data_IF_186342130539
#
_entry.id   IF_186342130539
#
_cell.length_a   1.000
_cell.length_b   1.000
_cell.length_c   1.000
_cell.angle_alpha   90.00
_cell.angle_beta   90.00
_cell.angle_gamma   90.00
#
_symmetry.space_group_name_H-M   'P 1'
#
loop_
_entity.id
_entity.type
_entity.pdbx_description
1 polymer ?
#
# COMPACT_ATOMS: atom_id res chain seq x y z
N UNK A 1 -76.16 73.40 6.86
CA UNK A 1 -77.73 72.60 7.77
C UNK A 1 -76.63 71.00 8.08
N UNK A 2 -75.91 70.45 9.10
CA UNK A 2 -75.40 69.26 9.01
C UNK A 2 -76.44 67.72 8.59
N UNK A 3 -76.04 66.96 8.59
CA UNK A 3 -75.96 66.10 9.72
C UNK A 3 -74.79 65.06 9.59
N UNK A 4 -74.28 64.87 10.73
CA UNK A 4 -73.16 63.94 11.26
C UNK A 4 -73.62 62.34 10.78
N UNK A 5 -72.68 61.30 10.42
CA UNK A 5 -72.76 60.09 10.93
C UNK A 5 -71.93 59.18 10.04
N UNK A 6 -70.78 58.50 10.41
CA UNK A 6 -70.78 58.02 12.08
C UNK A 6 -69.46 57.19 11.58
N UNK A 7 -68.50 57.06 12.54
CA UNK A 7 -67.28 56.45 12.71
C UNK A 7 -67.11 55.01 13.13
N UNK A 8 -67.38 54.67 13.55
CA UNK A 8 -67.71 53.15 14.22
C UNK A 8 -68.06 51.58 13.74
N UNK A 9 -67.02 51.39 12.18
CA UNK A 9 -67.20 50.17 11.66
C UNK A 9 -66.02 49.25 10.91
N UNK A 10 -65.28 50.47 11.31
CA UNK A 10 -63.70 50.28 10.89
C UNK A 10 -62.68 49.62 12.11
N UNK A 11 -63.13 49.67 13.14
CA UNK A 11 -62.18 49.05 14.35
C UNK A 11 -62.42 47.55 14.67
N UNK A 12 -63.32 46.74 13.99
CA UNK A 12 -63.77 45.33 14.34
C UNK A 12 -62.81 43.96 13.17
N UNK A 13 -62.88 44.44 12.40
CA UNK A 13 -62.01 43.75 11.05
C UNK A 13 -60.41 43.60 10.98
N UNK A 14 -59.36 44.24 11.94
CA UNK A 14 -58.35 44.04 12.38
C UNK A 14 -57.85 43.02 13.24
N UNK A 15 -58.85 42.80 13.92
CA UNK A 15 -57.83 41.72 15.65
C UNK A 15 -57.92 39.96 15.02
N UNK A 16 -58.98 39.54 13.57
CA UNK A 16 -59.04 38.07 13.45
C UNK A 16 -58.05 37.90 12.54
N UNK A 17 -56.77 38.59 11.97
CA UNK A 17 -55.92 38.39 10.79
C UNK A 17 -54.51 38.30 11.72
N UNK A 18 -54.29 38.84 12.83
CA UNK A 18 -52.93 38.46 13.39
C UNK A 18 -52.60 37.09 13.91
N UNK A 19 -54.14 36.65 14.27
CA UNK A 19 -53.91 35.41 15.10
C UNK A 19 -53.63 34.33 14.86
N UNK A 20 -53.47 34.21 12.74
CA UNK A 20 -53.44 32.70 12.20
C UNK A 20 -51.85 32.54 11.90
N UNK A 21 -51.36 33.69 11.89
CA UNK A 21 -50.02 33.81 11.10
C UNK A 21 -48.97 33.24 12.37
N UNK A 22 -49.06 32.93 13.68
CA UNK A 22 -48.51 32.51 14.46
C UNK A 22 -47.89 30.55 14.38
N UNK A 23 -48.72 30.18 14.01
CA UNK A 23 -48.48 29.02 14.25
C UNK A 23 -48.38 27.63 13.24
N UNK A 24 -47.09 28.32 12.39
CA UNK A 24 -46.41 27.69 11.96
C UNK A 24 -44.87 27.74 11.08
N UNK A 25 -43.71 27.92 12.19
CA UNK A 25 -42.30 27.17 12.12
C UNK A 25 -42.43 26.94 13.54
N UNK A 26 -43.06 25.46 13.83
CA UNK A 26 -42.11 24.69 14.85
C UNK A 26 -41.64 24.06 13.76
N UNK A 27 -40.48 24.23 13.36
CA UNK A 27 -39.67 22.59 12.40
C UNK A 27 -39.31 22.42 13.51
N UNK A 28 -39.65 20.69 13.77
CA UNK A 28 -38.93 20.11 14.64
C UNK A 28 -37.22 20.19 14.35
N UNK A 29 -36.34 20.74 14.93
CA UNK A 29 -35.09 20.41 14.77
C UNK A 29 -35.31 19.28 15.38
N UNK A 30 -35.26 18.16 14.71
CA UNK A 30 -34.92 16.46 14.79
C UNK A 30 -33.37 16.82 15.51
N UNK A 31 -33.49 16.24 16.75
CA UNK A 31 -32.09 16.32 16.83
C UNK A 31 -31.15 15.91 16.16
N UNK A 32 -29.88 16.78 15.83
CA UNK A 32 -28.79 16.24 14.75
C UNK A 32 -28.51 15.03 16.21
N UNK A 33 -28.34 13.86 15.18
CA UNK A 33 -28.03 12.42 16.05
C UNK A 33 -26.90 12.45 15.56
N UNK A 34 -25.71 13.12 16.51
CA UNK A 34 -24.05 12.72 16.06
C UNK A 34 -23.94 11.41 15.93
N UNK A 35 -23.64 11.22 13.88
CA UNK A 35 -23.32 10.18 13.00
C UNK A 35 -22.67 9.52 14.00
N UNK A 36 -22.75 8.14 14.15
CA UNK A 36 -21.95 7.13 14.97
C UNK A 36 -20.71 6.89 14.21
N UNK A 37 -19.74 6.67 14.51
CA UNK A 37 -18.48 6.57 14.11
C UNK A 37 -17.44 5.11 14.07
N UNK A 38 -17.06 4.82 13.27
CA UNK A 38 -16.28 3.70 13.55
C UNK A 38 -14.73 4.15 13.30
N UNK A 39 -13.71 3.40 14.10
CA UNK A 39 -12.37 4.16 14.42
C UNK A 39 -11.45 2.86 13.57
N UNK A 40 -10.83 3.43 12.50
CA UNK A 40 -9.52 2.62 12.06
C UNK A 40 -8.10 3.22 11.97
N UNK A 41 -7.03 2.49 11.82
CA UNK A 41 -5.65 2.35 12.32
C UNK A 41 -5.08 2.75 11.16
N UNK A 42 -4.18 3.99 11.30
CA UNK A 42 -3.60 4.09 10.42
C UNK A 42 -2.12 4.32 11.05
N UNK A 43 -1.19 3.27 10.94
CA UNK A 43 0.09 3.13 11.61
C UNK A 43 1.18 3.28 10.01
N UNK A 44 1.83 4.05 9.82
CA UNK A 44 3.07 4.26 9.11
C UNK A 44 3.73 5.45 9.48
N UNK A 45 4.94 5.41 9.05
CA UNK A 45 6.06 5.97 9.75
C UNK A 45 6.05 7.19 8.87
N UNK A 46 5.87 8.69 9.59
CA UNK A 46 5.74 10.01 9.19
C UNK A 46 7.31 10.69 9.75
N UNK A 47 7.98 9.92 10.27
CA UNK A 47 9.60 10.07 10.76
C UNK A 47 10.73 9.30 10.41
N UNK A 48 11.74 9.69 10.40
CA UNK A 48 13.19 8.46 10.32
C UNK A 48 13.02 8.37 8.74
N UNK A 49 14.13 6.92 8.84
CA UNK A 49 14.19 6.66 6.89
C UNK A 49 13.16 6.08 6.10
N UNK A 50 11.98 5.61 6.51
CA UNK A 50 11.39 4.80 5.70
C UNK A 50 9.77 6.57 5.46
N UNK A 51 10.04 7.43 6.22
CA UNK A 51 9.12 8.58 6.11
C UNK A 51 8.97 8.78 4.41
N UNK A 52 9.82 8.79 3.40
CA UNK A 52 9.92 8.93 2.30
C UNK A 52 8.93 8.18 1.44
N UNK A 53 8.59 7.17 2.18
CA UNK A 53 7.71 6.11 1.23
C UNK A 53 6.20 6.05 2.22
N UNK A 54 6.08 6.18 3.72
CA UNK A 54 5.14 5.76 3.99
C UNK A 54 4.42 7.14 3.83
N UNK A 55 4.87 8.14 4.21
CA UNK A 55 4.07 9.36 4.57
C UNK A 55 2.88 10.06 3.64
N UNK A 56 2.91 9.29 2.12
CA UNK A 56 2.07 9.04 1.31
C UNK A 56 1.44 8.05 1.14
N UNK A 57 1.30 6.48 1.91
CA UNK A 57 0.56 6.18 1.90
C UNK A 57 -0.74 6.22 3.01
N UNK A 58 0.10 6.87 4.52
CA UNK A 58 -1.05 7.63 4.80
C UNK A 58 -1.85 8.63 4.36
N UNK A 59 -0.87 9.13 3.81
CA UNK A 59 -2.37 10.40 3.01
C UNK A 59 -3.77 9.75 2.33
N UNK A 60 -3.16 8.86 1.12
CA UNK A 60 -3.66 8.00 0.26
C UNK A 60 -5.07 7.52 1.37
N UNK A 61 -4.74 6.79 2.66
CA UNK A 61 -6.28 6.47 3.35
C UNK A 61 -6.90 7.32 3.88
N UNK A 62 -6.50 8.25 4.21
CA UNK A 62 -7.22 9.48 4.58
C UNK A 62 -8.18 10.05 3.48
N UNK A 63 -7.44 9.95 2.05
CA UNK A 63 -8.39 10.54 1.14
C UNK A 63 -9.53 9.38 0.49
N UNK A 64 -9.36 7.93 0.63
CA UNK A 64 -9.91 6.89 0.59
C UNK A 64 -11.02 7.12 2.23
N UNK A 65 -10.61 7.38 3.47
CA UNK A 65 -12.06 7.54 4.60
C UNK A 65 -12.16 8.74 3.74
N UNK A 66 -12.04 9.48 3.80
CA UNK A 66 -12.68 11.00 3.37
C UNK A 66 -13.82 11.11 1.88
N UNK A 67 -13.63 10.10 0.89
CA UNK A 67 -14.09 9.80 0.07
C UNK A 67 -15.29 8.88 0.44
N UNK A 68 -15.26 8.03 1.29
CA UNK A 68 -16.21 6.87 1.88
C UNK A 68 -17.39 7.70 2.56
N UNK A 69 -16.44 8.74 3.52
CA UNK A 69 -17.28 9.99 4.51
C UNK A 69 -18.16 10.48 4.16
N UNK A 70 -17.97 11.27 2.54
CA UNK A 70 -18.30 11.99 1.77
C UNK A 70 -19.64 11.20 0.74
N UNK A 71 -19.33 9.83 0.56
CA UNK A 71 -20.69 8.54 0.61
C UNK A 71 -21.33 8.49 1.77
N UNK A 72 -21.06 8.96 2.57
CA UNK A 72 -22.02 8.67 3.83
C UNK A 72 -21.84 7.46 4.89
N UNK A 73 -20.16 6.97 4.39
CA UNK A 73 -20.03 6.14 5.55
C UNK A 73 -20.06 4.51 5.39
N UNK A 74 -19.72 3.87 5.67
CA UNK A 74 -19.95 2.21 6.12
C UNK A 74 -21.15 1.41 7.35
N UNK A 75 -22.16 0.94 7.12
CA UNK A 75 -23.01 0.80 7.75
C UNK A 75 -23.95 1.79 8.70
N UNK A 76 -23.95 3.39 7.76
CA UNK A 76 -24.54 4.09 8.49
C UNK A 76 -23.35 4.80 9.26
N UNK A 77 -22.63 4.61 9.72
CA UNK A 77 -21.36 5.07 10.63
C UNK A 77 -20.26 6.00 9.72
N UNK A 78 -19.84 7.39 10.01
CA UNK A 78 -18.56 7.24 9.89
C UNK A 78 -17.26 6.95 10.09
N UNK A 79 -15.98 6.85 9.18
CA UNK A 79 -15.07 6.48 9.34
C UNK A 79 -14.24 7.37 10.20
N UNK A 80 -13.53 7.19 11.48
CA UNK A 80 -12.68 8.03 11.94
C UNK A 80 -11.56 7.18 12.04
N UNK A 81 -10.14 8.04 11.62
CA UNK A 81 -8.71 7.68 11.15
C UNK A 81 -7.83 7.93 12.38
N UNK A 82 -7.64 6.93 13.27
CA UNK A 82 -6.45 7.00 14.02
C UNK A 82 -5.19 7.25 13.27
N UNK A 83 -4.42 8.36 12.85
CA UNK A 83 -2.95 8.46 12.65
C UNK A 83 -1.98 8.05 13.70
N UNK A 84 -0.83 7.25 14.14
CA UNK A 84 -0.11 7.06 14.39
C UNK A 84 1.30 7.29 13.99
N UNK A 85 2.84 7.18 14.61
CA UNK A 85 3.48 7.48 13.90
C UNK A 85 4.45 6.63 14.68
N UNK A 86 5.15 5.53 14.06
CA UNK A 86 6.04 4.80 15.14
C UNK A 86 7.60 4.93 14.26
N UNK A 87 8.10 6.28 14.18
CA UNK A 87 9.15 6.90 13.86
C UNK A 87 10.19 5.77 12.85
N UNK A 88 9.81 4.94 12.36
CA UNK A 88 10.66 4.12 11.78
C UNK A 88 11.59 3.07 12.80
N UNK A 89 10.89 3.13 13.96
CA UNK A 89 11.46 2.19 14.84
C UNK A 89 10.57 1.03 15.13
N UNK A 90 11.07 -0.15 15.15
CA UNK A 90 10.33 -1.07 14.71
C UNK A 90 9.66 -1.87 15.81
N UNK A 91 10.02 -1.83 16.87
CA UNK A 91 9.46 -2.24 18.49
C UNK A 91 8.23 -1.12 18.69
N UNK A 92 8.53 0.29 18.58
CA UNK A 92 7.56 1.17 18.07
C UNK A 92 6.78 1.06 17.38
N UNK A 93 6.27 0.30 16.37
CA UNK A 93 5.21 -0.50 15.52
C UNK A 93 4.46 -1.31 16.16
N UNK A 94 4.62 -2.26 17.04
CA UNK A 94 3.86 -3.36 18.06
C UNK A 94 3.36 -2.74 19.30
N UNK A 95 4.29 -1.80 19.82
CA UNK A 95 3.37 -0.62 20.66
C UNK A 95 2.14 -0.05 19.98
N UNK A 96 2.34 0.34 19.09
CA UNK A 96 1.28 1.62 18.14
C UNK A 96 0.46 0.66 18.16
N UNK A 97 0.81 -0.64 17.25
CA UNK A 97 -0.58 -1.39 16.92
C UNK A 97 -0.99 -2.14 18.53
N UNK A 98 -0.61 -2.18 18.92
CA UNK A 98 -1.55 -2.79 20.37
C UNK A 98 -2.13 -1.58 20.91
N UNK A 99 -1.84 -0.20 20.81
CA UNK A 99 -2.55 1.09 21.03
C UNK A 99 -3.78 1.13 20.28
N UNK A 100 -3.52 1.31 19.08
CA UNK A 100 -4.63 0.89 18.37
C UNK A 100 -6.06 0.15 18.26
N UNK A 101 -5.48 -1.28 18.59
CA UNK A 101 -6.15 -2.58 18.86
C UNK A 101 -7.12 -2.45 20.36
N UNK A 102 -6.51 -2.17 21.48
CA UNK A 102 -6.77 -2.03 22.96
C UNK A 102 -7.34 -0.65 23.63
N UNK A 103 -6.27 0.26 23.23
CA UNK A 103 -7.16 1.42 23.43
C UNK A 103 -8.29 2.64 22.92
N UNK A 104 -7.92 2.47 21.27
CA UNK A 104 -8.22 3.11 20.40
C UNK A 104 -9.81 2.17 20.10
N UNK A 105 -9.22 1.04 19.75
CA UNK A 105 -10.62 -0.17 19.06
C UNK A 105 -10.41 -0.06 18.08
N UNK A 106 -10.24 0.00 17.53
CA UNK A 106 -9.61 0.20 16.06
C UNK A 106 -10.42 -1.11 15.50
N UNK A 107 -11.51 -0.82 14.18
CA UNK A 107 -12.36 -2.04 13.56
C UNK A 107 -11.47 -2.47 12.48
N UNK A 108 -10.05 -1.77 12.26
CA UNK A 108 -9.42 -2.62 11.38
C UNK A 108 -7.60 -1.82 11.22
N UNK A 109 -6.21 -2.05 10.83
CA UNK A 109 -5.40 -1.12 10.84
C UNK A 109 -5.18 -1.15 9.08
N UNK A 110 -4.59 -0.02 8.72
CA UNK A 110 -3.75 0.25 7.23
C UNK A 110 -2.71 0.51 7.64
N UNK A 111 -1.21 -0.10 7.30
CA UNK A 111 -0.41 0.20 7.30
C UNK A 111 1.18 -0.48 7.61
N UNK A 112 1.87 -0.18 7.90
CA UNK A 112 3.53 -0.73 7.50
C UNK A 112 3.96 -0.97 6.01
N UNK A 113 5.27 -0.31 6.14
CA UNK A 113 5.88 -0.90 5.07
C UNK A 113 7.12 -1.81 4.69
N UNK A 114 7.82 -1.76 6.08
CA UNK A 114 8.97 -2.61 5.99
C UNK A 114 8.45 -4.42 6.41
N UNK A 115 9.22 -5.13 6.13
CA UNK A 115 8.48 -6.62 6.38
C UNK A 115 8.90 -6.62 8.10
N UNK A 116 9.89 -6.18 8.43
CA UNK A 116 10.24 -6.21 10.00
C UNK A 116 9.52 -5.14 10.81
N UNK A 117 8.75 -4.20 10.10
CA UNK A 117 7.63 -4.01 11.23
C UNK A 117 6.14 -4.47 11.39
N UNK A 118 5.93 -5.22 9.91
CA UNK A 118 5.23 -6.10 9.70
C UNK A 118 5.07 -7.43 10.87
N UNK A 119 6.40 -7.74 10.49
CA UNK A 119 6.66 -8.96 11.98
C UNK A 119 6.77 -8.24 13.39
N UNK A 120 6.85 -7.26 13.56
CA UNK A 120 6.81 -6.49 14.97
C UNK A 120 5.51 -6.70 15.26
N UNK A 121 4.60 -6.44 14.47
CA UNK A 121 3.24 -5.90 14.20
C UNK A 121 2.49 -7.43 14.74
N UNK A 122 3.16 -8.15 13.85
CA UNK A 122 2.22 -9.57 13.36
C UNK A 122 1.68 -10.13 14.77
N UNK A 123 2.57 -10.74 16.12
CA UNK A 123 2.25 -11.38 17.29
C UNK A 123 1.03 -10.28 18.13
N UNK A 124 1.41 -9.41 17.60
CA UNK A 124 -0.08 -7.95 18.47
C UNK A 124 -1.30 -8.43 17.76
N UNK A 125 -1.28 -8.46 16.17
CA UNK A 125 -2.23 -8.75 15.36
C UNK A 125 -2.68 -10.07 15.81
N UNK A 126 -2.31 -11.35 15.86
CA UNK A 126 -2.87 -11.93 16.33
C UNK A 126 -2.99 -12.60 17.39
N UNK A 127 -2.85 -11.71 18.42
CA UNK A 127 -3.22 -11.58 19.86
C UNK A 127 -4.15 -12.02 20.08
N UNK A 128 -5.33 -12.95 20.78
CA UNK A 128 -6.63 -13.18 21.40
C UNK A 128 -6.62 -12.28 22.14
N UNK A 129 -7.89 -11.02 22.26
CA UNK A 129 -8.45 -10.27 22.57
C UNK A 129 -9.47 -10.52 23.42
N UNK A 130 -10.15 -10.19 24.45
CA UNK A 130 -11.50 -9.76 24.54
C UNK A 130 -12.54 -8.96 24.04
N UNK A 131 -13.61 -8.57 24.04
CA UNK A 131 -14.56 -8.10 23.40
C UNK A 131 -14.64 -6.89 24.36
N UNK A 132 -14.11 -6.95 24.95
CA UNK A 132 -13.91 -5.59 26.62
C UNK A 132 -12.52 -4.73 25.98
N UNK A 133 -11.79 -5.32 25.80
CA UNK A 133 -10.21 -5.18 24.87
C UNK A 133 -10.53 -4.50 23.40
N UNK A 134 -10.74 -5.11 22.49
CA UNK A 134 -11.77 -4.90 21.14
C UNK A 134 -12.90 -5.82 20.93
N UNK A 135 -14.07 -4.56 20.63
CA UNK A 135 -15.07 -5.32 20.51
C UNK A 135 -15.51 -6.00 19.19
N UNK A 136 -14.67 -5.46 18.23
CA UNK A 136 -14.62 -6.05 16.59
C UNK A 136 -13.78 -8.12 16.30
N UNK A 137 -13.03 -8.29 17.50
CA UNK A 137 -12.60 -9.33 17.22
C UNK A 137 -10.69 -9.13 17.93
N UNK A 138 -10.37 -8.39 18.07
CA UNK A 138 -8.78 -8.40 18.38
C UNK A 138 -8.03 -7.41 16.98
N UNK A 139 -7.16 -7.75 16.34
CA UNK A 139 -6.37 -7.42 15.60
C UNK A 139 -6.75 -7.55 13.80
N UNK A 140 -6.38 -6.56 12.91
CA UNK A 140 -6.98 -6.65 11.59
C UNK A 140 -5.95 -6.05 11.16
N UNK A 141 -4.89 -6.29 9.72
CA UNK A 141 -4.22 -5.61 9.40
C UNK A 141 -4.51 -5.59 8.16
N UNK A 142 -4.34 -4.35 6.90
CA UNK A 142 -4.12 -4.31 5.86
C UNK A 142 -2.62 -4.25 5.10
N UNK A 143 -1.69 -4.85 4.82
CA UNK A 143 -0.65 -4.74 4.57
C UNK A 143 0.01 -4.43 2.96
N UNK A 144 0.31 -2.80 2.18
CA UNK A 144 0.07 -2.80 1.14
C UNK A 144 1.35 -2.67 0.32
N UNK A 145 2.27 -3.43 0.92
CA UNK A 145 3.66 -3.64 0.06
C UNK A 145 4.17 -4.15 -0.39
N UNK A 146 4.83 -4.15 -1.20
CA UNK A 146 5.86 -5.80 -1.07
C UNK A 146 6.71 -6.64 -0.22
N UNK A 147 7.01 -8.05 -0.34
CA UNK A 147 7.66 -8.64 0.58
C UNK A 147 7.49 -9.33 -0.24
N UNK A 148 8.61 -10.40 0.80
CA UNK A 148 9.75 -11.67 0.57
C UNK A 148 8.85 -12.93 0.45
N UNK A 149 7.74 -12.78 0.64
CA UNK A 149 7.05 -14.13 0.84
C UNK A 149 7.10 -14.72 2.19
N UNK A 150 6.84 -15.94 2.35
CA UNK A 150 7.72 -17.01 3.55
C UNK A 150 6.35 -16.30 4.85
N UNK A 151 5.70 -16.15 4.74
CA UNK A 151 4.27 -15.86 5.66
C UNK A 151 3.08 -15.67 5.35
N UNK A 152 2.30 -16.61 5.85
CA UNK A 152 0.90 -16.23 5.90
C UNK A 152 -0.13 -16.10 7.46
N UNK A 153 -0.80 -15.00 7.23
CA UNK A 153 -1.72 -14.77 8.85
C UNK A 153 -2.95 -14.59 8.07
N UNK A 154 -3.88 -15.47 9.58
CA UNK A 154 -5.35 -15.04 9.32
C UNK A 154 -5.94 -13.53 9.67
N UNK A 155 -5.11 -12.92 10.18
CA UNK A 155 -5.44 -11.58 10.54
C UNK A 155 -4.43 -10.20 9.66
N UNK A 156 -4.44 -10.79 8.80
CA UNK A 156 -3.40 -9.87 7.83
C UNK A 156 -3.56 -9.91 6.06
N UNK A 157 -4.14 -9.20 6.00
CA UNK A 157 -4.38 -9.31 4.24
C UNK A 157 -3.27 -8.79 3.29
N UNK A 158 -2.75 -8.89 2.74
CA UNK A 158 -1.52 -8.64 2.20
C UNK A 158 -1.77 -8.01 0.27
N UNK A 159 -2.01 -6.84 0.25
CA UNK A 159 -2.34 -6.19 -0.64
C UNK A 159 -1.19 -5.74 -1.51
N UNK A 160 0.19 -5.72 -1.50
CA UNK A 160 1.44 -5.78 -1.76
C UNK A 160 1.73 -6.79 -2.80
N UNK A 161 2.81 -6.75 -3.27
CA UNK A 161 3.10 -7.98 -4.35
C UNK A 161 3.82 -9.30 -3.18
N UNK A 162 3.82 -10.18 -3.48
CA UNK A 162 4.78 -11.40 -3.31
C UNK A 162 5.73 -11.62 -4.41
N UNK A 163 6.70 -12.71 -3.89
CA UNK A 163 7.99 -12.58 -4.71
C UNK A 163 7.68 -13.12 -6.43
N UNK A 164 6.57 -14.12 -6.53
CA UNK A 164 6.27 -14.50 -7.86
C UNK A 164 5.78 -13.31 -8.56
N UNK A 165 4.94 -12.28 -7.66
CA UNK A 165 4.47 -11.30 -8.74
C UNK A 165 5.32 -10.21 -8.37
N UNK A 166 7.00 -9.93 -8.37
CA UNK A 166 7.70 -8.80 -8.30
C UNK A 166 9.16 -9.29 -8.94
N UNK A 167 9.76 -10.15 -7.60
CA UNK A 167 11.51 -10.57 -8.04
C UNK A 167 11.81 -11.44 -9.10
N UNK A 168 10.90 -12.50 -9.10
CA UNK A 168 11.06 -13.43 -10.16
C UNK A 168 11.09 -13.08 -11.46
N UNK A 169 9.26 -12.68 -12.07
CA UNK A 169 9.38 -11.64 -13.57
C UNK A 169 10.41 -11.17 -13.71
N UNK A 170 10.38 -10.24 -12.64
CA UNK A 170 11.55 -9.13 -13.26
C UNK A 170 13.41 -9.68 -13.63
N UNK A 171 13.93 -10.61 -12.77
CA UNK A 171 14.89 -11.49 -13.45
C UNK A 171 14.70 -12.35 -14.32
N UNK A 172 13.39 -12.94 -14.29
CA UNK A 172 13.19 -13.68 -15.68
C UNK A 172 13.32 -12.69 -17.27
N UNK A 173 12.23 -11.50 -16.75
CA UNK A 173 12.91 -10.19 -18.05
C UNK A 173 13.95 -9.65 -18.22
N UNK A 174 15.15 -9.38 -17.10
CA UNK A 174 16.18 -9.34 -17.38
C UNK A 174 16.89 -10.59 -17.96
N UNK A 175 16.83 -11.64 -17.91
CA UNK A 175 17.13 -12.77 -18.84
C UNK A 175 17.12 -12.96 -20.06
N UNK A 176 15.55 -12.67 -20.47
CA UNK A 176 14.83 -12.35 -21.57
C UNK A 176 16.01 -11.53 -22.63
N UNK A 177 15.96 -11.52 -24.33
CA UNK A 177 16.12 -10.65 -25.40
C UNK A 177 15.69 -9.42 -24.84
N UNK A 178 14.35 -9.08 -24.65
CA UNK A 178 13.84 -7.74 -24.07
C UNK A 178 14.66 -6.92 -23.05
N UNK A 179 14.70 -7.71 -22.12
CA UNK A 179 15.68 -7.07 -20.36
C UNK A 179 17.30 -7.39 -20.54
N UNK A 180 17.62 -7.50 -22.61
CA UNK A 180 18.87 -7.19 -22.22
C UNK A 180 19.82 -8.87 -22.14
N UNK A 181 19.29 -9.89 -22.35
CA UNK A 181 19.55 -11.00 -21.66
C UNK A 181 20.96 -11.10 -21.07
N UNK A 182 20.62 -10.57 -19.89
CA UNK A 182 22.02 -10.56 -18.77
C UNK A 182 22.45 -11.99 -18.20
N UNK A 183 23.41 -12.06 -17.57
CA UNK A 183 23.65 -13.03 -17.14
C UNK A 183 24.54 -13.20 -15.62
N UNK A 184 24.70 -11.80 -15.26
CA UNK A 184 25.30 -11.34 -13.79
C UNK A 184 24.24 -10.83 -13.18
N UNK A 185 24.48 -10.90 -11.86
CA UNK A 185 23.25 -10.48 -11.37
C UNK A 185 23.60 -10.08 -10.02
N UNK A 186 23.84 -8.51 -9.78
CA UNK A 186 24.07 -8.18 -8.55
C UNK A 186 23.35 -7.72 -7.18
N UNK A 187 22.79 -8.41 -6.48
CA UNK A 187 21.88 -9.05 -5.48
C UNK A 187 22.00 -7.54 -4.10
N UNK A 188 21.87 -6.47 -4.68
CA UNK A 188 22.04 -4.94 -2.97
C UNK A 188 20.70 -5.05 -2.33
N UNK A 189 20.71 -5.02 -0.81
CA UNK A 189 20.09 -4.72 -0.53
C UNK A 189 19.98 -4.10 0.86
N UNK A 190 18.84 -3.74 1.59
CA UNK A 190 19.33 -3.22 2.88
C UNK A 190 19.17 -4.20 3.97
N UNK A 191 20.23 -4.28 4.85
CA UNK A 191 20.19 -5.22 5.91
C UNK A 191 19.06 -5.88 6.57
N UNK A 192 18.19 -6.24 6.53
CA UNK A 192 16.84 -6.87 6.81
C UNK A 192 15.84 -7.82 6.53
N UNK A 193 14.98 -8.49 7.07
CA UNK A 193 14.00 -9.58 6.54
C UNK A 193 14.00 -9.87 5.08
N UNK A 194 13.48 -8.77 4.45
CA UNK A 194 13.14 -8.65 3.46
C UNK A 194 14.08 -8.97 2.14
N UNK A 195 14.79 -8.04 2.06
CA UNK A 195 15.94 -8.06 1.20
C UNK A 195 16.77 -9.47 1.51
N UNK A 196 17.31 -9.85 2.88
CA UNK A 196 17.99 -11.10 2.96
C UNK A 196 16.74 -12.24 2.08
N UNK A 197 15.86 -12.20 2.53
CA UNK A 197 14.86 -13.69 2.60
C UNK A 197 14.57 -13.21 0.40
N UNK A 198 14.38 -12.32 -0.09
CA UNK A 198 13.99 -11.80 -1.36
C UNK A 198 15.43 -12.63 -1.90
N UNK A 199 16.61 -12.47 -1.63
CA UNK A 199 17.71 -12.84 -2.36
C UNK A 199 18.11 -13.93 -2.03
N UNK A 200 17.78 -14.83 -1.14
CA UNK A 200 17.49 -16.27 -0.89
C UNK A 200 16.52 -16.68 -2.36
N UNK A 201 15.17 -16.25 -2.51
CA UNK A 201 14.51 -16.42 -3.64
C UNK A 201 15.06 -16.15 -4.90
N UNK A 202 15.74 -15.35 -5.37
CA UNK A 202 16.24 -14.65 -6.33
C UNK A 202 17.47 -15.53 -6.59
N UNK A 203 18.09 -16.22 -5.95
CA UNK A 203 19.14 -17.08 -6.04
C UNK A 203 19.13 -18.40 -6.39
N UNK A 204 17.40 -19.00 -5.42
CA UNK A 204 17.81 -20.61 -5.85
C UNK A 204 16.70 -20.05 -6.97
N UNK A 205 15.92 -19.31 -7.69
CA UNK A 205 15.58 -19.19 -8.73
C UNK A 205 17.10 -19.00 -10.26
N UNK A 206 18.11 -17.96 -9.92
CA UNK A 206 18.53 -17.55 -10.66
C UNK A 206 19.42 -19.18 -11.15
N UNK A 207 19.78 -20.09 -9.55
CA UNK A 207 20.53 -21.17 -10.08
C UNK A 207 19.56 -22.23 -10.94
N UNK A 208 18.30 -22.38 -10.55
CA UNK A 208 17.33 -22.93 -11.23
C UNK A 208 17.66 -22.79 -12.78
N UNK A 209 17.61 -21.30 -13.21
CA UNK A 209 17.41 -21.59 -14.78
C UNK A 209 19.35 -21.27 -15.24
N UNK A 210 20.01 -22.05 -14.49
CA UNK A 210 21.55 -21.96 -14.86
C UNK A 210 22.63 -21.24 -14.65
N UNK A 211 22.39 -20.04 -13.85
CA UNK A 211 23.41 -19.31 -13.05
C UNK A 211 24.69 -19.28 -12.59
N UNK A 212 25.45 -19.48 -13.17
CA UNK A 212 26.85 -19.98 -12.31
C UNK A 212 26.62 -19.35 -10.64
N UNK A 213 27.39 -19.99 -9.88
CA UNK A 213 27.72 -18.83 -8.39
C UNK A 213 28.40 -17.66 -8.80
N UNK A 214 29.31 -17.85 -9.76
CA UNK A 214 30.59 -16.50 -10.09
C UNK A 214 29.75 -15.49 -10.80
N UNK A 215 28.14 -15.63 -10.97
CA UNK A 215 27.12 -14.50 -11.97
C UNK A 215 26.63 -14.15 -10.97
N UNK A 216 26.54 -14.41 -9.45
CA UNK A 216 25.72 -14.15 -8.71
C UNK A 216 26.41 -13.24 -7.64
N UNK A 217 26.60 -12.42 -7.38
CA UNK A 217 26.99 -11.25 -6.26
C UNK A 217 25.74 -10.65 -5.16
N UNK A 218 26.40 -10.76 -3.92
CA UNK A 218 25.48 -10.12 -2.91
C UNK A 218 25.66 -9.35 -1.98
N UNK A 219 25.13 -8.52 -1.52
CA UNK A 219 25.99 -7.30 -0.97
C UNK A 219 24.41 -6.50 -0.29
N UNK A 220 24.52 -5.90 1.29
CA UNK A 220 23.71 -5.52 2.02
C UNK A 220 24.23 -3.96 2.80
N UNK A 221 23.51 -3.65 3.21
CA UNK A 221 23.77 -1.98 3.84
C UNK A 221 22.79 -1.73 4.90
N UNK A 222 23.11 -1.16 5.91
CA UNK A 222 22.23 -0.96 6.87
C UNK A 222 21.28 0.25 6.78
N UNK A 223 19.90 0.52 7.07
CA UNK A 223 19.09 1.09 6.57
C UNK A 223 20.14 2.62 7.27
N UNK A 224 19.36 4.15 6.34
CA UNK A 224 19.77 5.21 6.27
C UNK A 224 21.51 5.05 5.77
N UNK A 225 21.99 4.23 5.16
CA UNK A 225 23.10 4.39 4.43
C UNK A 225 23.89 5.17 3.82
N UNK A 226 24.65 5.82 3.28
CA UNK A 226 24.80 6.99 2.80
C UNK A 226 26.00 6.96 1.92
N UNK A 227 27.14 6.08 2.13
CA UNK A 227 28.69 5.86 1.34
C UNK A 227 28.28 4.47 0.60
N UNK A 228 28.02 4.83 -0.69
CA UNK A 228 27.82 3.59 -2.03
C UNK A 228 29.37 4.02 -2.48
N UNK A 229 30.11 4.78 -2.28
CA UNK A 229 31.54 4.75 -2.89
C UNK A 229 32.06 3.43 -3.42
N UNK A 230 32.20 2.62 -2.11
CA UNK A 230 33.20 1.50 -2.51
C UNK A 230 32.48 -0.05 -3.28
N UNK A 231 30.61 -0.04 -2.59
CA UNK A 231 30.02 -0.79 -3.56
C UNK A 231 29.74 -0.51 -5.03
N UNK A 232 29.57 0.24 -5.31
CA UNK A 232 29.11 0.91 -6.74
C UNK A 232 30.38 0.73 -7.38
N UNK A 233 31.77 0.79 -6.43
CA UNK A 233 32.94 0.29 -7.46
C UNK A 233 33.02 -1.00 -7.48
N UNK A 234 32.50 -1.90 -6.86
CA UNK A 234 32.54 -3.24 -6.79
C UNK A 234 31.28 -3.89 -7.78
N UNK A 235 30.25 -3.06 -7.70
CA UNK A 235 28.88 -3.41 -8.84
C UNK A 235 29.83 -2.78 -10.35
N UNK A 236 30.75 -1.87 -10.57
CA UNK A 236 31.19 -1.16 -11.72
C UNK A 236 32.42 -2.25 -12.32
N UNK A 237 33.26 -2.95 -11.34
CA UNK A 237 33.82 -4.20 -12.39
C UNK A 237 33.61 -5.56 -12.30
N UNK A 238 32.65 -5.70 -11.64
CA UNK A 238 31.34 -6.94 -11.75
C UNK A 238 30.44 -6.48 -12.99
N UNK A 239 30.21 -5.50 -13.62
CA UNK A 239 29.49 -5.10 -14.60
C UNK A 239 30.20 -4.79 -16.01
N UNK A 240 31.76 -4.96 -16.14
CA UNK A 240 32.61 -4.95 -16.95
C UNK A 240 32.57 -5.11 -18.44
N UNK A 241 32.07 -6.12 -18.63
CA UNK A 241 31.67 -6.82 -19.68
C UNK A 241 29.89 -6.71 -20.45
N UNK A 242 29.66 -6.13 -19.75
CA UNK A 242 27.98 -5.69 -20.02
C UNK A 242 26.89 -6.37 -20.10
N UNK A 243 27.25 -7.43 -19.94
CA UNK A 243 26.00 -8.26 -19.23
C UNK A 243 25.79 -8.40 -18.05
N UNK A 244 25.50 -7.73 -16.97
CA UNK A 244 25.47 -7.65 -15.54
C UNK A 244 23.95 -6.39 -15.63
N UNK A 245 23.29 -7.32 -14.28
CA UNK A 245 22.38 -6.18 -13.66
C UNK A 245 22.55 -6.29 -12.39
N UNK A 246 21.67 -4.63 -11.69
CA UNK A 246 21.32 -5.11 -10.27
C UNK A 246 20.17 -4.98 -10.12
N UNK A 247 19.86 -6.45 -9.17
CA UNK A 247 18.32 -6.49 -8.38
C UNK A 247 18.61 -5.63 -7.18
N UNK A 248 18.37 -4.69 -6.81
CA UNK A 248 17.96 -3.57 -5.63
C UNK A 248 16.51 -3.75 -4.70
N UNK A 249 16.96 -4.42 -3.42
CA UNK A 249 16.11 -4.71 -2.46
C UNK A 249 15.99 -3.49 -1.66
N UNK A 250 17.19 -2.07 -2.13
CA UNK A 250 17.76 -1.09 -1.13
C UNK A 250 15.98 -0.26 -0.95
N UNK A 251 16.12 0.12 0.43
CA UNK A 251 14.59 1.25 1.20
C UNK A 251 14.83 2.15 1.41
N UNK A 252 13.53 2.75 1.49
CA UNK A 252 14.07 4.24 2.34
C UNK A 252 15.09 4.77 1.57
N UNK A 253 15.42 5.84 2.43
CA UNK A 253 15.92 7.20 1.66
C UNK A 253 17.31 6.75 1.47
N UNK A 254 17.81 5.21 1.75
CA UNK A 254 19.24 5.02 1.26
C UNK A 254 19.03 4.61 -0.46
N UNK A 255 17.96 5.08 -1.01
CA UNK A 255 18.17 4.96 -2.34
C UNK A 255 18.34 5.88 -3.17
N UNK A 256 18.49 7.25 -2.43
CA UNK A 256 19.13 8.69 -3.04
C UNK A 256 20.20 8.67 -2.76
N UNK A 257 20.72 8.50 -2.18
CA UNK A 257 22.73 8.52 -2.22
C UNK A 257 23.19 7.41 -3.04
N UNK A 258 22.97 5.89 -3.09
CA UNK A 258 22.63 4.89 -3.94
C UNK A 258 22.85 5.18 -5.21
N UNK A 259 21.55 5.63 -5.87
CA UNK A 259 21.79 6.25 -7.22
C UNK A 259 22.37 7.10 -7.54
N UNK A 260 22.80 8.39 -6.85
CA UNK A 260 23.14 9.49 -6.81
C UNK A 260 24.69 9.19 -7.40
N UNK A 261 25.17 7.98 -6.57
CA UNK A 261 26.74 7.47 -6.63
C UNK A 261 26.54 6.55 -8.01
N UNK A 262 26.04 6.07 -8.36
CA UNK A 262 25.67 5.05 -9.23
C UNK A 262 26.19 5.92 -10.65
N UNK A 263 25.62 7.26 -10.88
CA UNK A 263 25.65 8.05 -11.71
C UNK A 263 27.05 8.61 -11.60
N UNK A 264 26.98 8.88 -10.60
CA UNK A 264 28.67 9.45 -10.29
C UNK A 264 29.78 8.91 -11.15
N UNK A 265 29.94 7.76 -10.74
CA UNK A 265 30.57 6.56 -11.33
C UNK A 265 30.25 6.17 -12.96
N UNK A 266 29.94 6.79 -13.49
CA UNK A 266 29.72 6.79 -14.90
C UNK A 266 28.53 5.63 -15.07
N UNK A 267 28.16 4.63 -13.98
CA UNK A 267 27.19 3.37 -14.36
C UNK A 267 25.59 4.09 -14.79
N UNK A 268 25.43 3.43 -16.21
CA UNK A 268 23.68 4.20 -16.92
C UNK A 268 22.93 3.00 -16.84
N UNK A 269 21.93 3.00 -17.02
CA UNK A 269 21.19 1.82 -17.72
C UNK A 269 21.63 1.22 -18.51
N UNK A 270 21.94 1.56 -19.89
CA UNK A 270 22.68 1.09 -20.54
C UNK A 270 23.90 0.11 -20.78
N UNK A 271 24.57 0.49 -19.89
CA UNK A 271 25.98 -0.08 -19.08
C UNK A 271 25.68 -1.19 -17.90
N UNK A 272 24.76 -0.72 -16.90
CA UNK A 272 24.05 -1.87 -16.17
C UNK A 272 22.91 -1.66 -15.27
N UNK A 273 21.93 -2.18 -15.96
CA UNK A 273 20.47 -1.54 -15.40
C UNK A 273 20.30 -2.27 -13.89
N UNK A 274 19.34 -1.20 -13.37
CA UNK A 274 19.17 -1.29 -12.06
C UNK A 274 17.87 -1.79 -11.76
N UNK A 275 17.29 -2.65 -11.39
CA UNK A 275 15.90 -3.11 -11.35
C UNK A 275 15.38 -3.11 -10.08
N UNK A 276 14.67 -1.95 -9.72
CA UNK A 276 14.20 -1.58 -7.90
C UNK A 276 13.04 -2.56 -7.72
N UNK A 277 13.12 -2.97 -6.43
CA UNK A 277 12.07 -3.36 -5.99
C UNK A 277 11.05 -2.54 -4.87
N UNK A 278 11.83 -0.99 -4.51
CA UNK A 278 11.15 -0.46 -3.88
C UNK A 278 11.44 1.30 -4.09
N UNK A 279 11.90 1.31 -5.28
CA UNK A 279 11.94 2.83 -5.71
C UNK A 279 10.82 2.56 -7.14
N UNK A 280 9.77 3.95 -6.39
CA UNK A 280 8.42 3.94 -7.45
C UNK A 280 8.40 5.33 -7.82
N UNK A 281 7.40 6.07 -8.95
CA UNK A 281 7.76 7.37 -8.49
C UNK A 281 7.36 8.28 -7.59
N UNK A 282 6.99 8.07 -5.78
CA UNK A 282 7.04 8.68 -5.09
C UNK A 282 8.69 9.42 -4.31
N UNK A 283 9.30 7.78 -4.43
CA UNK A 283 10.83 7.62 -3.77
C UNK A 283 11.51 8.83 -5.52
N UNK A 284 11.10 8.43 -6.15
CA UNK A 284 11.74 9.16 -7.63
C UNK A 284 11.82 11.03 -7.72
N UNK A 285 10.35 11.08 -6.75
CA UNK A 285 10.46 12.91 -6.25
C UNK A 285 11.74 13.53 -5.55
N UNK A 286 12.86 12.59 -4.96
CA UNK A 286 13.73 12.99 -4.08
C UNK A 286 14.77 12.67 -5.04
N UNK A 287 15.23 12.18 -5.85
CA UNK A 287 15.92 11.92 -6.71
C UNK A 287 16.24 13.14 -8.15
N UNK A 288 17.17 12.46 -8.63
CA UNK A 288 17.94 13.44 -10.07
C UNK A 288 17.46 12.68 -11.61
N UNK A 289 15.97 12.58 -11.75
CA UNK A 289 15.37 11.67 -12.40
C UNK A 289 16.50 11.52 -13.61
N UNK A 290 16.54 12.39 -14.41
CA UNK A 290 17.27 12.61 -15.52
C UNK A 290 18.54 11.59 -15.67
N UNK A 291 19.22 11.50 -14.55
CA UNK A 291 20.23 10.56 -14.50
C UNK A 291 19.66 9.01 -14.44
N UNK A 292 18.65 8.79 -13.93
CA UNK A 292 17.84 7.30 -13.51
C UNK A 292 17.27 6.76 -14.49
N UNK A 293 17.21 7.76 -16.16
CA UNK A 293 16.48 7.12 -17.54
C UNK A 293 16.60 6.11 -17.84
N UNK A 294 16.19 4.76 -17.91
CA UNK A 294 16.29 4.03 -18.48
C UNK A 294 16.72 2.76 -17.22
N UNK A 295 16.89 2.93 -16.06
CA UNK A 295 16.92 1.99 -15.26
C UNK A 295 15.51 1.42 -14.71
N UNK A 296 14.95 0.46 -14.18
CA UNK A 296 13.95 -0.50 -13.91
C UNK A 296 13.23 -0.32 -13.02
N UNK A 297 12.04 -0.51 -12.51
CA UNK A 297 11.25 -1.13 -11.39
C UNK A 297 10.27 -1.99 -11.70
N UNK A 298 10.01 -2.87 -10.95
CA UNK A 298 9.25 -4.07 -10.76
C UNK A 298 7.61 -3.73 -9.95
N UNK A 299 6.86 -3.56 -10.63
CA UNK A 299 5.41 -3.32 -9.70
C UNK A 299 4.70 -3.99 -10.17
N UNK A 300 3.27 -4.01 -9.45
CA UNK A 300 2.10 -4.12 -9.82
C UNK A 300 0.85 -2.95 -10.45
N UNK A 301 1.25 -2.06 -10.11
CA UNK A 301 0.67 -0.49 -10.62
C UNK A 301 1.90 0.42 -11.07
N UNK A 302 1.31 1.37 -11.90
CA UNK A 302 2.69 2.76 -12.50
C UNK A 302 1.21 3.81 -12.69
N UNK A 303 1.72 5.19 -12.18
CA UNK A 303 0.61 6.20 -12.63
C UNK A 303 0.75 5.98 -13.99
N UNK A 304 1.40 6.17 -14.59
CA UNK A 304 1.39 6.12 -16.90
C UNK A 304 0.66 4.68 -16.93
N UNK A 305 -0.34 4.04 -16.23
CA UNK A 305 -1.55 3.13 -16.73
C UNK A 305 -2.26 4.24 -17.79
N UNK A 306 -2.71 4.20 -18.50
CA UNK A 306 -3.65 5.08 -19.58
C UNK A 306 -5.01 4.57 -19.38
N UNK A 307 -5.63 4.08 -18.26
CA UNK A 307 -7.40 4.19 -18.25
C UNK A 307 -7.93 5.31 -17.13
N UNK A 308 -8.77 5.75 -17.82
CA UNK A 308 -9.56 6.45 -17.18
C UNK A 308 -9.98 6.70 -15.76
N UNK A 309 -9.76 5.60 -14.85
CA UNK A 309 -9.83 5.21 -13.92
C UNK A 309 -8.89 5.20 -13.02
N UNK A 310 -7.72 5.39 -13.65
CA UNK A 310 -6.47 5.48 -13.19
C UNK A 310 -5.92 7.24 -13.23
N UNK A 311 -6.03 7.87 -14.27
CA UNK A 311 -5.87 9.35 -14.39
C UNK A 311 -6.64 10.25 -13.26
N UNK A 312 -7.67 9.76 -13.28
CA UNK A 312 -8.93 10.21 -12.36
C UNK A 312 -8.60 10.04 -10.94
N UNK A 313 -7.83 8.84 -10.50
CA UNK A 313 -7.44 8.32 -9.19
C UNK A 313 -6.45 9.58 -8.98
N UNK A 314 -5.01 9.37 -9.77
CA UNK A 314 -4.01 10.26 -9.92
C UNK A 314 -4.60 11.92 -9.39
N UNK A 315 -5.48 12.22 -10.29
CA UNK A 315 -5.80 13.86 -10.42
C UNK A 315 -6.55 13.59 -8.77
N UNK A 316 -7.86 12.75 -8.29
CA UNK A 316 -8.08 13.08 -7.12
C UNK A 316 -7.20 13.19 -5.74
N UNK A 317 -5.77 12.04 -5.94
CA UNK A 317 -4.79 12.54 -5.04
C UNK A 317 -3.87 13.84 -4.95
N UNK A 318 -3.88 14.30 -5.89
CA UNK A 318 -3.02 15.38 -6.23
C UNK A 318 -3.91 16.93 -5.94
N UNK A 319 -5.45 16.40 -5.99
CA UNK A 319 -6.29 17.42 -5.52
C UNK A 319 -6.95 17.79 -3.92
N UNK A 320 -6.54 16.26 -3.47
CA UNK A 320 -6.47 15.88 -2.25
C UNK A 320 -5.50 16.93 -1.05
N UNK A 321 -4.26 16.43 -1.13
CA UNK A 321 -2.93 17.25 -1.29
C UNK A 321 -2.69 18.54 -1.25
N UNK A 322 -3.47 19.23 -2.51
CA UNK A 322 -3.35 20.20 -2.50
C UNK A 322 -1.80 20.77 -3.12
N UNK A 323 -1.30 19.71 -4.03
CA UNK A 323 -0.11 19.86 -4.74
C UNK A 323 -0.02 18.82 -5.94
N UNK A 324 -0.06 19.49 -7.45
CA UNK A 324 -0.07 19.24 -8.32
C UNK A 324 1.17 18.36 -8.78
N UNK A 325 2.08 18.10 -7.94
CA UNK A 325 3.16 17.39 -8.23
C UNK A 325 3.22 15.98 -7.34
N UNK A 326 2.42 15.54 -6.46
CA UNK A 326 1.86 14.52 -5.95
C UNK A 326 1.75 13.77 -6.67
N UNK A 327 2.36 12.31 -6.76
CA UNK A 327 2.43 11.16 -7.59
C UNK A 327 1.53 9.89 -7.13
N UNK A 328 1.01 8.77 -7.36
CA UNK A 328 0.77 7.60 -7.32
C UNK A 328 1.57 6.71 -7.94
N UNK A 329 1.63 5.86 -7.21
CA UNK A 329 2.40 4.20 -7.50
C UNK A 329 1.93 3.26 -6.85
N UNK A 330 2.71 2.21 -6.42
CA UNK A 330 1.70 0.95 -6.37
C UNK A 330 1.77 0.60 -5.21
N UNK A 331 2.45 1.12 -4.15
CA UNK A 331 1.93 0.78 -2.60
C UNK A 331 0.86 2.29 -2.59
N UNK A 332 0.78 3.13 -3.23
CA UNK A 332 -0.11 3.71 -2.77
C UNK A 332 -1.38 3.42 -3.36
N UNK A 333 -1.56 3.21 -4.33
CA UNK A 333 -2.76 2.32 -5.32
C UNK A 333 -2.86 1.21 -4.14
N UNK A 334 -2.22 0.31 -3.47
CA UNK A 334 -1.98 -1.01 -2.79
C UNK A 334 -3.16 -0.49 -1.61
N UNK A 335 -2.59 0.49 -0.99
CA UNK A 335 -3.44 1.16 0.18
C UNK A 335 -4.50 1.79 0.10
N UNK A 336 -4.78 2.46 -0.93
CA UNK A 336 -5.79 3.24 -1.33
C UNK A 336 -7.49 1.69 -1.87
N UNK A 337 -6.83 0.56 -2.37
CA UNK A 337 -7.58 -0.33 -2.75
C UNK A 337 -8.00 -1.17 -1.01
N UNK A 338 -6.85 -1.55 -0.65
CA UNK A 338 -7.12 -1.81 1.11
C UNK A 338 -8.53 -1.34 1.41
N UNK A 339 -8.49 0.22 1.85
CA UNK A 339 -9.38 0.65 2.52
C UNK A 339 -10.96 0.02 2.02
N UNK A 340 -11.04 0.25 0.36
CA UNK A 340 -12.23 0.09 -0.30
C UNK A 340 -12.64 -1.45 0.34
N UNK A 341 -11.58 -2.61 -0.41
CA UNK A 341 -11.88 -4.21 0.34
C UNK A 341 -12.43 -4.41 1.62
N UNK A 342 -11.82 -3.70 2.30
CA UNK A 342 -12.45 -3.72 3.73
C UNK A 342 -13.78 -3.25 3.83
N UNK A 343 -14.28 -1.91 3.48
CA UNK A 343 -15.28 -1.32 3.15
C UNK A 343 -16.02 -1.99 2.57
N UNK A 344 -16.22 -2.78 1.95
CA UNK A 344 -17.02 -3.76 0.63
C UNK A 344 -17.03 -5.03 1.79
N UNK A 345 -16.17 -5.41 2.12
CA UNK A 345 -16.50 -6.95 3.27
C UNK A 345 -17.57 -6.38 4.61
N UNK A 346 -16.90 -5.61 5.06
CA UNK A 346 -17.79 -4.83 6.15
C UNK A 346 -19.38 -4.61 5.86
N UNK A 347 -19.89 -4.01 4.60
CA UNK A 347 -21.28 -4.07 4.12
C UNK A 347 -21.97 -4.89 3.81
N UNK A 348 -21.33 -6.43 2.92
CA UNK A 348 -21.56 -7.42 2.64
C UNK A 348 -21.58 -8.25 3.51
N UNK A 349 -20.92 -8.59 4.81
CA UNK A 349 -20.82 -8.76 6.07
C UNK A 349 -22.15 -8.84 6.85
N UNK A 350 -22.38 -7.31 6.97
CA UNK A 350 -23.41 -6.29 7.97
C UNK A 350 -22.72 -6.04 8.99
N UNK A 351 -21.45 -6.06 9.24
CA UNK A 351 -21.00 -6.04 10.68
C UNK A 351 -19.58 -5.51 10.41
N UNK A 352 -18.91 -5.33 12.07
CA UNK A 352 -17.66 -5.02 11.71
C UNK A 352 -16.71 -6.04 12.22
N UNK A 353 -17.14 -7.18 13.00
CA UNK A 353 -16.85 -8.11 13.43
C UNK A 353 -15.88 -8.96 11.94
N UNK A 354 -14.20 -9.07 13.05
CA UNK A 354 -13.73 -9.60 12.17
C UNK A 354 -14.13 -11.41 11.97
N UNK A 355 -14.73 -11.78 12.62
CA UNK A 355 -15.36 -13.48 12.41
C UNK A 355 -16.24 -13.00 10.93
N UNK A 356 -17.15 -11.81 10.89
CA UNK A 356 -17.76 -11.98 9.72
C UNK A 356 -17.25 -11.29 8.68
N UNK A 357 -16.48 -10.44 8.56
CA UNK A 357 -15.53 -9.63 7.48
C UNK A 357 -14.87 -10.53 7.00
N UNK A 358 -13.67 -11.01 7.69
CA UNK A 358 -12.83 -11.80 7.17
C UNK A 358 -13.19 -12.50 5.87
N UNK A 359 -14.01 -13.72 6.54
CA UNK A 359 -14.31 -14.35 5.12
C UNK A 359 -15.26 -13.74 4.36
N UNK A 360 -15.99 -12.74 4.47
CA UNK A 360 -16.95 -11.79 3.63
C UNK A 360 -15.07 -11.02 2.42
N UNK A 361 -13.99 -10.52 2.59
CA UNK A 361 -12.60 -10.13 2.08
C UNK A 361 -13.03 -11.53 0.93
N UNK A 362 -11.84 -12.78 1.29
CA UNK A 362 -11.85 -13.66 0.41
C UNK A 362 -12.47 -13.93 -0.57
N UNK A 363 -11.71 -14.31 -1.54
CA UNK A 363 -12.24 -14.53 -3.27
C UNK A 363 -12.85 -12.81 -3.73
N UNK A 364 -12.98 -11.60 -3.15
CA UNK A 364 -13.61 -10.54 -3.25
C UNK A 364 -12.77 -10.34 -4.65
N UNK A 365 -14.10 -10.26 -5.77
CA UNK A 365 -13.13 -9.33 -6.73
C UNK A 365 -13.54 -7.88 -6.94
N UNK A 366 -12.27 -6.84 -7.44
CA UNK A 366 -13.20 -5.14 -7.17
C UNK A 366 -12.24 -4.95 -8.80
N UNK A 367 -12.93 -3.27 -8.77
CA UNK A 367 -11.92 -2.27 -9.71
C UNK A 367 -11.25 -1.69 -8.89
N UNK A 368 -9.96 -2.01 -8.88
CA UNK A 368 -8.10 -1.03 -8.59
C UNK A 368 -8.36 0.49 -9.74
N UNK A 369 -7.91 1.35 -9.20
CA UNK A 369 -7.27 2.21 -10.09
C UNK A 369 -6.30 1.80 -11.41
N UNK A 370 -5.60 0.84 -11.13
CA UNK A 370 -4.73 -0.18 -11.91
C UNK A 370 -5.29 -1.17 -12.55
N UNK A 371 -6.87 -1.06 -12.42
CA UNK A 371 -7.45 -2.68 -12.99
C UNK A 371 -8.10 -3.64 -12.21
N UNK A 372 -8.60 -4.78 -12.96
CA UNK A 372 -9.22 -5.33 -11.48
C UNK A 372 -8.03 -6.40 -10.76
N UNK A 373 -8.35 -6.61 -9.68
CA UNK A 373 -7.87 -7.52 -8.61
C UNK A 373 -8.72 -8.19 -8.24
N UNK A 374 -8.08 -9.30 -7.46
CA UNK A 374 -8.90 -10.58 -6.44
C UNK A 374 -8.15 -10.65 -5.33
N UNK A 375 -8.87 -10.57 -4.11
CA UNK A 375 -7.93 -10.96 -3.05
C UNK A 375 -8.25 -12.75 -3.18
N UNK A 376 -6.70 -13.49 -2.86
CA UNK A 376 -6.86 -14.89 -3.11
C UNK A 376 -8.07 -15.79 -1.67
N UNK A 377 -8.92 -16.88 -2.28
CA UNK A 377 -9.77 -17.36 -1.69
C UNK A 377 -9.01 -18.18 -0.09
N UNK A 378 -7.56 -18.18 -0.16
CA UNK A 378 -7.30 -18.95 0.89
C UNK A 378 -6.17 -18.16 1.61
N UNK A 379 -4.98 -17.42 0.95
CA UNK A 379 -3.93 -17.58 1.25
C UNK A 379 -3.62 -15.76 2.22
N UNK A 380 -5.11 -15.02 1.67
CA UNK A 380 -5.26 -13.43 2.38
C UNK A 380 -4.30 -12.65 1.35
N UNK A 381 -4.01 -12.93 -0.28
CA UNK A 381 -2.91 -12.00 -0.62
C UNK A 381 -3.84 -11.87 -1.92
N UNK A 382 -3.31 -10.99 -2.71
CA UNK A 382 -4.07 -10.07 -3.72
C UNK A 382 -3.58 -10.58 -4.93
N UNK A 383 -4.49 -10.97 -5.96
CA UNK A 383 -3.79 -11.21 -7.37
C UNK A 383 -3.83 -10.13 -7.86
N UNK A 384 -2.83 -10.22 -8.88
CA UNK A 384 -2.37 -8.80 -9.40
C UNK A 384 -1.77 -9.03 -10.65
N UNK A 385 -1.70 -7.65 -11.70
CA UNK A 385 -0.60 -8.24 -12.87
C UNK A 385 0.73 -8.03 -12.54
N UNK A 386 1.67 -8.34 -13.03
CA UNK A 386 3.10 -7.74 -12.53
C UNK A 386 3.08 -6.68 -13.97
N UNK A 387 4.11 -5.64 -13.73
CA UNK A 387 4.76 -4.87 -14.79
C UNK A 387 6.00 -4.50 -14.61
N UNK A 388 6.86 -4.42 -15.29
CA UNK A 388 8.07 -3.82 -15.44
C UNK A 388 8.01 -2.41 -16.06
N UNK A 389 8.61 -1.30 -15.32
CA UNK A 389 8.61 0.06 -15.91
C UNK A 389 9.93 0.56 -16.37
N UNK A 390 10.59 1.58 -17.02
CA UNK A 390 11.80 2.02 -17.55
C UNK A 390 11.72 3.49 -16.78
N UNK A 391 12.55 4.25 -16.16
CA UNK A 391 12.49 5.47 -15.70
C UNK A 391 12.26 6.40 -16.58
N UNK A 392 11.30 7.08 -16.80
CA UNK A 392 11.51 8.54 -17.27
C UNK A 392 12.32 9.36 -17.02
N UNK A 393 12.75 10.80 -17.70
CA UNK A 393 13.15 12.13 -17.17
C UNK A 393 12.23 12.58 -16.10
N UNK A 394 10.78 12.32 -16.44
CA UNK A 394 9.58 13.39 -15.63
C UNK A 394 10.05 12.71 -14.29
N UNK A 395 10.10 11.52 -14.12
CA UNK A 395 10.03 10.29 -12.86
C UNK A 395 8.98 9.43 -12.91
N UNK A 396 8.59 9.38 -14.00
CA UNK A 396 7.33 8.68 -14.21
C UNK A 396 8.19 7.32 -15.12
N UNK A 397 6.82 6.34 -15.38
CA UNK A 397 8.00 4.88 -16.26
C UNK A 397 6.89 4.84 -17.23
N UNK A 398 7.78 4.45 -18.22
CA UNK A 398 7.33 3.59 -19.50
C UNK A 398 7.27 2.65 -18.72
N UNK A 399 5.61 1.69 -18.98
CA UNK A 399 5.44 0.58 -19.25
C UNK A 399 6.54 -0.85 -20.61
N UNK A 400 7.55 -1.45 -20.20
CA UNK A 400 7.95 -2.00 -21.37
C UNK A 400 7.76 -3.90 -21.27
N UNK A 401 7.06 -3.87 -20.04
CA UNK A 401 6.94 -5.82 -20.19
C UNK A 401 5.76 -5.69 -18.87
N UNK A 402 4.63 -6.33 -18.92
CA UNK A 402 3.84 -6.52 -18.30
C UNK A 402 3.12 -8.69 -18.44
N UNK A 403 2.13 -9.03 -17.72
CA UNK A 403 1.65 -10.22 -17.34
C UNK A 403 0.60 -9.74 -18.43
N UNK A 404 0.03 -10.85 -18.78
CA UNK A 404 -1.34 -10.89 -19.53
C UNK A 404 -2.68 -10.94 -19.04
N UNK A 405 -2.27 -11.01 -17.94
CA UNK A 405 -3.52 -10.61 -16.42
C UNK A 405 -2.91 -10.90 -14.94
N UNK A 406 -4.05 -11.31 -13.99
CA UNK A 406 -3.29 -11.87 -13.03
C UNK A 406 -2.39 -13.13 -12.53
N UNK A 407 -1.73 -12.40 -11.69
CA UNK A 407 -0.57 -13.83 -11.32
C UNK A 407 -1.38 -13.79 -9.86
N UNK A 408 -1.48 -15.67 -9.94
CA UNK A 408 -1.89 -15.80 -8.39
C UNK A 408 -0.71 -15.41 -7.19
N UNK A 409 -1.31 -14.85 -6.62
CA UNK A 409 0.08 -14.91 -5.38
C UNK A 409 0.49 -16.41 -4.63
N UNK A 410 1.97 -16.41 -4.71
CA UNK A 410 2.37 -17.70 -4.02
C UNK A 410 2.79 -17.04 -2.42
N UNK A 411 2.32 -17.82 -1.01
CA UNK A 411 3.06 -17.20 -0.27
C UNK A 411 4.10 -17.70 0.23
N UNK A 412 4.20 -18.69 0.06
CA UNK A 412 5.30 -19.19 0.20
C UNK A 412 6.30 -19.86 -1.01
N UNK A 413 7.47 -19.38 -1.37
CA UNK A 413 8.04 -19.70 -2.16
C UNK A 413 8.68 -21.40 -3.03
N UNK A 414 7.94 -21.90 -4.30
CA UNK A 414 8.24 -22.91 -4.44
C UNK A 414 10.06 -23.13 -4.86
N UNK A 415 10.59 -22.53 -5.18
CA UNK A 415 12.07 -22.05 -5.08
C UNK A 415 12.81 -22.62 -3.91
N UNK A 416 12.05 -22.23 -2.62
CA UNK A 416 12.85 -22.46 -1.28
C UNK A 416 12.05 -23.62 -0.80
N UNK A 417 11.01 -24.15 -1.03
CA UNK A 417 10.01 -24.65 -0.89
C UNK A 417 9.54 -26.24 -1.68
N UNK A 418 9.43 -27.50 -1.18
CA UNK A 418 8.55 -28.34 -2.25
C UNK A 418 7.36 -28.23 -1.79
N UNK A 419 6.38 -28.77 -3.02
CA UNK A 419 4.87 -28.95 -3.06
C UNK A 419 4.64 -29.43 -1.57
N UNK A 420 5.08 -30.38 -1.31
CA UNK A 420 4.73 -30.75 -0.15
C UNK A 420 4.96 -30.09 1.40
N UNK A 421 6.08 -29.24 1.44
CA UNK A 421 5.88 -28.69 2.34
C UNK A 421 5.29 -27.04 1.78
N UNK A 422 4.75 -27.00 1.39
CA UNK A 422 3.69 -25.92 0.66
C UNK A 422 2.41 -26.22 1.17
N UNK A 423 2.21 -27.66 0.98
CA UNK A 423 0.58 -27.76 1.57
C UNK A 423 0.78 -27.88 3.21
N UNK A 424 2.14 -28.34 3.51
CA UNK A 424 1.90 -28.41 4.68
C UNK A 424 1.66 -26.78 5.82
N UNK A 425 2.35 -25.93 4.96
CA UNK A 425 2.63 -24.49 5.50
C UNK A 425 1.21 -23.92 5.62
N UNK A 426 0.58 -24.33 4.19
CA UNK A 426 -0.49 -23.58 3.62
C UNK A 426 -2.14 -24.92 4.16
N UNK A 427 -1.97 -25.60 4.55
CA UNK A 427 -2.72 -26.33 4.47
C UNK A 427 -3.25 -27.04 5.99
N UNK A 428 -2.55 -26.51 6.88
CA UNK A 428 -2.48 -26.72 8.30
C UNK A 428 -3.19 -25.79 8.90
N UNK A 429 -4.84 -26.26 9.64
CA UNK A 429 -5.22 -25.09 10.58
C UNK A 429 -4.73 -24.60 11.73
N UNK A 430 -3.41 -25.28 11.84
CA UNK A 430 -2.71 -25.40 12.60
C UNK A 430 -1.64 -24.16 12.53
N UNK A 431 -1.49 -24.01 11.79
CA UNK A 431 -0.14 -23.12 11.12
C UNK A 431 -1.34 -21.39 11.18
N UNK A 432 -2.50 -21.94 10.70
CA UNK A 432 -3.45 -20.64 11.17
C UNK A 432 -3.60 -19.99 12.40
N UNK A 433 -3.21 -21.08 13.24
CA UNK A 433 -4.14 -20.89 15.01
C UNK A 433 -2.45 -20.94 15.93
N UNK A 434 -1.50 -21.02 15.59
CA UNK A 434 -0.30 -20.57 16.27
C UNK A 434 0.56 -19.21 16.00
#
# INVERSE_FOLDING_TARGET
MMPTKSVFAAARRCLFTAAAAAASVLTLAAPAHAQETVKVGVLHSLSGTMAISETSLKDVVLMAVDEINAGGGVLGKKIEPVVVDPASDWPLFAEKMKQLIVQDKVAVTFGCWTSVSRKSVLPVVEAKYSTADNPYGGGLLFYPVQYEGEEQSPNIFYTGASPNQQLIPAAEYMMSADGGSKKKFYLLGTDYVFPRTANKVLKAFLKSKGVPDANIAEEYTPFSHTDYQTIVGKVKEFAKDGDACVLSTINGDSNVPFYKEFANQGLTADKCPVVAFSVAEDELRSMETEKLVGHLAAWNYFQSIETPENKAFAERFKKFMKDDKRVTDDPIEAAYFGVYVWKNAVEKAGSFEHAKVVPAILGQEFDAPGGKKKMDSVNHHTHKPVLIGSIRADGQFDIVWQTEGLVKPDSFSTYLHSPDEIQKLTGSPSAMAK
#
